data_IF_895863054166
#
_entry.id   IF_895863054166
#
_cell.length_a   1.000
_cell.length_b   1.000
_cell.length_c   1.000
_cell.angle_alpha   90.00
_cell.angle_beta   90.00
_cell.angle_gamma   90.00
#
_symmetry.space_group_name_H-M   'P 1'
#
loop_
_entity.id
_entity.type
_entity.pdbx_description
1 polymer ?
#
# COMPACT_ATOMS: atom_id res chain seq x y z
N UNK A 1 0.03 4.52 19.08
CA UNK A 1 0.03 5.72 18.30
C UNK A 1 -0.54 4.97 16.86
N UNK A 2 -1.53 5.06 16.66
CA UNK A 2 -2.24 4.63 14.96
C UNK A 2 -2.13 5.72 13.92
N UNK A 3 -1.57 5.69 12.98
CA UNK A 3 -1.40 5.94 11.73
C UNK A 3 -1.81 5.74 10.37
N UNK A 4 -3.26 6.29 10.10
CA UNK A 4 -3.68 5.65 8.87
C UNK A 4 -4.37 6.70 7.63
N UNK A 5 -5.32 6.60 6.84
CA UNK A 5 -5.88 7.72 6.03
C UNK A 5 -7.11 7.68 4.85
N UNK A 6 -6.85 8.43 4.31
CA UNK A 6 -7.94 8.52 3.03
C UNK A 6 -7.51 7.35 1.96
N UNK A 7 -6.46 7.65 1.98
CA UNK A 7 -5.77 6.98 0.22
C UNK A 7 -6.14 5.78 -0.06
N UNK A 8 -6.05 4.84 0.82
CA UNK A 8 -6.85 3.17 0.53
C UNK A 8 -7.81 2.73 0.78
N UNK A 9 -8.32 3.29 2.09
CA UNK A 9 -9.64 2.67 2.62
C UNK A 9 -10.70 3.93 1.84
N UNK A 10 -10.41 4.71 1.14
CA UNK A 10 -11.63 5.79 0.15
C UNK A 10 -11.42 5.86 -1.17
N UNK A 11 -10.63 5.48 -1.55
CA UNK A 11 -9.96 5.10 -2.93
C UNK A 11 -9.35 6.82 -3.23
N UNK A 12 -9.24 7.35 -2.06
CA UNK A 12 -8.45 9.18 -2.43
C UNK A 12 -7.25 9.51 -2.38
N UNK A 13 -6.26 8.90 -3.16
CA UNK A 13 -5.30 8.76 -3.08
C UNK A 13 -4.41 10.22 -3.49
N UNK A 14 -5.57 10.83 -3.98
CA UNK A 14 -4.94 12.27 -4.38
C UNK A 14 -5.37 13.60 -3.66
N UNK A 15 -6.19 12.83 -2.66
CA UNK A 15 -6.80 13.84 -1.51
C UNK A 15 -6.12 14.56 -0.76
N UNK A 16 -4.93 13.78 -0.21
CA UNK A 16 -3.44 14.02 0.71
C UNK A 16 -4.12 14.32 2.43
N UNK A 17 -5.52 13.22 2.35
CA UNK A 17 -5.92 13.29 3.63
C UNK A 17 -5.04 11.47 4.27
N UNK A 18 -4.42 11.85 5.79
CA UNK A 18 -4.21 11.08 6.63
C UNK A 18 -4.26 11.99 8.16
N UNK A 19 -4.01 10.89 9.27
CA UNK A 19 -4.68 11.46 10.27
C UNK A 19 -3.69 9.93 11.11
N UNK A 20 -3.36 10.63 12.58
CA UNK A 20 -2.75 10.66 13.23
C UNK A 20 -3.91 10.11 14.99
N UNK A 21 -3.94 8.94 15.93
CA UNK A 21 -4.56 8.89 16.57
C UNK A 21 -3.83 8.16 17.88
N UNK A 22 -3.52 9.30 19.00
CA UNK A 22 -2.96 9.00 20.09
C UNK A 22 -3.60 8.80 21.81
N UNK A 23 -3.57 8.01 22.21
CA UNK A 23 -4.04 7.68 23.53
C UNK A 23 -4.29 8.84 24.16
N UNK A 24 -5.45 8.97 24.72
CA UNK A 24 -5.98 10.18 25.90
C UNK A 24 -5.36 9.99 27.34
N UNK A 25 -4.60 8.75 27.67
CA UNK A 25 -4.52 8.45 29.16
C UNK A 25 -3.29 8.31 29.18
N UNK A 26 -2.27 8.68 28.31
CA UNK A 26 -0.77 8.51 28.57
C UNK A 26 0.30 9.92 28.13
N UNK A 27 0.44 10.58 29.34
CA UNK A 27 1.54 11.06 29.15
C UNK A 27 2.20 11.75 28.23
N UNK A 28 3.45 10.61 27.87
CA UNK A 28 3.74 10.92 26.63
C UNK A 28 3.39 10.99 25.70
N UNK A 29 1.73 10.38 25.04
CA UNK A 29 1.11 10.90 24.02
C UNK A 29 0.41 12.21 23.75
N UNK A 30 0.16 12.46 25.35
CA UNK A 30 -0.66 14.56 25.17
C UNK A 30 0.78 15.05 25.19
N UNK A 31 2.13 15.11 25.64
CA UNK A 31 2.89 15.76 25.11
C UNK A 31 3.73 15.74 23.44
N UNK A 32 3.29 14.33 23.16
CA UNK A 32 3.29 14.38 21.66
C UNK A 32 2.92 15.17 21.05
N UNK A 33 1.25 15.10 21.35
CA UNK A 33 0.07 15.35 20.32
C UNK A 33 0.22 17.22 20.06
N UNK A 34 1.03 17.53 21.25
CA UNK A 34 1.39 18.91 21.36
C UNK A 34 2.77 19.66 20.58
N UNK A 35 3.93 18.50 20.46
CA UNK A 35 4.73 18.48 19.81
C UNK A 35 4.45 18.27 17.89
N UNK A 36 3.48 17.30 18.07
CA UNK A 36 2.76 17.34 16.20
C UNK A 36 2.23 18.24 16.13
N UNK A 37 1.34 18.88 16.82
CA UNK A 37 0.63 20.50 16.26
C UNK A 37 1.57 21.47 16.09
N UNK A 38 2.75 21.55 17.13
CA UNK A 38 3.65 22.72 17.41
C UNK A 38 4.44 22.09 15.30
N UNK A 39 5.11 21.40 14.97
CA UNK A 39 5.47 21.06 13.98
C UNK A 39 4.35 20.46 12.42
N UNK A 40 3.21 20.69 12.30
CA UNK A 40 1.92 20.68 11.86
C UNK A 40 1.75 22.18 10.98
N UNK A 41 2.07 22.69 12.37
CA UNK A 41 1.95 24.71 12.04
C UNK A 41 2.62 25.01 11.20
N UNK A 42 3.87 24.34 10.66
CA UNK A 42 4.79 24.47 9.72
C UNK A 42 4.07 24.30 8.01
N UNK A 43 2.79 23.69 7.89
CA UNK A 43 2.34 23.55 7.08
C UNK A 43 0.56 23.71 7.10
N UNK A 44 0.82 24.77 7.95
CA UNK A 44 -0.84 25.30 7.94
C UNK A 44 -1.76 24.43 8.23
N UNK A 45 -1.86 23.24 7.00
CA UNK A 45 -3.19 22.48 7.61
C UNK A 45 -3.06 21.51 6.51
N UNK A 46 -4.48 20.83 6.25
CA UNK A 46 -4.80 19.40 5.12
C UNK A 46 -5.44 20.36 4.31
N UNK A 47 -5.49 20.53 2.53
CA UNK A 47 -6.49 20.60 2.00
C UNK A 47 -8.00 20.90 2.26
N UNK A 48 -7.96 22.31 2.50
CA UNK A 48 -9.82 22.20 3.16
C UNK A 48 -10.58 21.67 2.77
N UNK A 49 -11.00 21.44 1.19
CA UNK A 49 -11.76 20.78 0.59
C UNK A 49 -11.69 19.13 0.95
N UNK A 50 -10.40 18.19 0.64
CA UNK A 50 -10.58 16.79 1.11
C UNK A 50 -11.08 16.78 2.94
N UNK A 51 -10.34 17.83 3.95
CA UNK A 51 -10.81 17.59 4.81
C UNK A 51 -12.17 17.42 5.17
N UNK A 52 -13.48 18.02 4.25
CA UNK A 52 -15.11 18.15 4.13
C UNK A 52 -15.47 16.99 3.62
N UNK A 53 -14.74 16.91 2.45
CA UNK A 53 -15.04 15.35 1.47
C UNK A 53 -14.53 14.03 2.96
N UNK A 54 -13.74 14.18 3.46
CA UNK A 54 -13.16 13.36 4.33
C UNK A 54 -14.21 12.73 5.12
N UNK A 55 -14.37 14.45 5.92
CA UNK A 55 -15.15 14.42 7.01
C UNK A 55 -16.86 13.53 6.87
N UNK A 56 -17.02 13.78 5.55
CA UNK A 56 -18.35 13.86 5.07
C UNK A 56 -18.15 11.91 5.15
N UNK A 57 -17.17 11.40 4.53
CA UNK A 57 -16.89 10.01 4.43
C UNK A 57 -16.74 8.81 5.44
N UNK A 58 -16.12 9.47 6.42
CA UNK A 58 -16.06 8.81 7.59
C UNK A 58 -17.54 9.13 8.49
N UNK A 59 -18.71 10.13 8.38
CA UNK A 59 -19.56 10.38 8.88
C UNK A 59 -20.67 9.61 8.44
N UNK A 60 -20.28 8.90 7.30
CA UNK A 60 -21.67 8.09 6.14
C UNK A 60 -20.81 6.65 5.96
N UNK A 61 -20.59 5.70 7.04
CA UNK A 61 -20.06 4.88 7.56
C UNK A 61 -20.47 3.25 7.11
N UNK A 62 -21.91 3.70 6.80
CA UNK A 62 -23.19 2.53 6.48
C UNK A 62 -22.71 2.27 4.90
N UNK A 63 -22.70 3.52 4.11
CA UNK A 63 -22.63 3.18 2.40
C UNK A 63 -21.06 3.42 1.84
N UNK A 64 -20.19 3.73 3.09
CA UNK A 64 -18.52 3.30 3.02
C UNK A 64 -18.83 2.05 2.91
N UNK A 65 -18.93 1.38 3.91
CA UNK A 65 -18.57 0.31 4.26
C UNK A 65 -19.14 -1.46 3.36
N UNK A 66 -20.28 -0.88 2.73
CA UNK A 66 -20.68 -1.31 1.62
C UNK A 66 -19.65 -1.34 0.48
N UNK A 67 -19.61 -0.48 0.23
CA UNK A 67 -18.65 -0.22 -1.37
C UNK A 67 -17.25 -1.02 -1.07
N UNK A 68 -16.51 -0.35 0.05
CA UNK A 68 -15.26 -1.32 0.67
C UNK A 68 -15.76 -2.56 0.25
N UNK A 69 -16.63 -3.28 1.43
CA UNK A 69 -16.74 -4.79 1.11
C UNK A 69 -16.47 -5.52 -0.24
N UNK A 70 -16.97 -4.57 -1.40
CA UNK A 70 -17.53 -4.92 -2.83
C UNK A 70 -15.54 -5.01 -3.38
N UNK A 71 -15.30 -3.54 -3.15
CA UNK A 71 -13.73 -3.62 -3.84
C UNK A 71 -12.91 -4.16 -3.14
N UNK A 72 -12.96 -4.68 -1.88
CA UNK A 72 -12.10 -5.88 -1.22
C UNK A 72 -12.49 -7.13 -1.68
N UNK A 73 -13.86 -7.56 -2.09
CA UNK A 73 -13.80 -8.48 -2.95
C UNK A 73 -13.29 -8.67 -4.22
N UNK A 74 -13.22 -7.64 -4.79
CA UNK A 74 -12.91 -7.59 -6.21
C UNK A 74 -10.85 -7.87 -6.04
N UNK A 75 -10.46 -7.04 -5.06
CA UNK A 75 -8.98 -7.05 -4.73
C UNK A 75 -8.97 -8.71 -4.61
N UNK A 76 -9.12 -9.15 -3.98
CA UNK A 76 -9.10 -10.66 -3.11
C UNK A 76 -8.82 -11.14 -4.44
N UNK A 77 -9.99 -10.99 -5.37
CA UNK A 77 -10.10 -12.29 -6.73
C UNK A 77 -8.83 -11.95 -7.39
N UNK A 78 -8.64 -10.75 -7.72
CA UNK A 78 -7.11 -10.31 -8.48
C UNK A 78 -6.20 -11.01 -7.62
N UNK A 79 -5.81 -10.69 -6.80
CA UNK A 79 -4.45 -11.21 -5.83
C UNK A 79 -4.72 -12.31 -5.85
N UNK A 80 -5.82 -13.63 -5.71
CA UNK A 80 -5.98 -14.78 -5.73
C UNK A 80 -5.52 -15.45 -7.36
N UNK A 81 -5.99 -14.76 -7.79
CA UNK A 81 -5.80 -15.16 -9.51
C UNK A 81 -4.10 -15.10 -10.08
N UNK A 82 -3.58 -13.72 -9.80
CA UNK A 82 -2.09 -13.26 -9.56
C UNK A 82 -1.41 -14.64 -8.67
N UNK A 83 -1.59 -14.64 -7.94
CA UNK A 83 -1.02 -15.45 -6.52
C UNK A 83 -1.00 -17.17 -7.75
N UNK A 84 -1.98 -17.66 -7.79
CA UNK A 84 -2.27 -18.95 -8.84
C UNK A 84 -1.02 -18.59 -9.89
N UNK A 85 -1.60 -17.94 -10.80
CA UNK A 85 -0.71 -17.66 -12.09
C UNK A 85 1.02 -17.91 -11.42
N UNK A 86 1.41 -16.99 -10.31
CA UNK A 86 3.14 -17.10 -10.15
C UNK A 86 3.30 -18.20 -9.63
N UNK A 87 2.29 -18.98 -9.11
CA UNK A 87 2.75 -20.74 -8.45
C UNK A 87 3.12 -21.43 -9.28
N UNK A 88 2.16 -21.61 -10.74
CA UNK A 88 2.84 -22.30 -11.62
C UNK A 88 4.06 -22.23 -12.46
N UNK A 89 4.71 -20.87 -11.54
CA UNK A 89 6.67 -20.99 -12.56
C UNK A 89 7.54 -21.15 -11.10
N UNK A 90 7.63 -22.63 -11.59
CA UNK A 90 8.55 -22.84 -10.70
C UNK A 90 10.57 -21.92 -10.42
N UNK A 91 10.34 -21.20 -11.38
CA UNK A 91 11.48 -19.89 -10.99
C UNK A 91 11.19 -18.95 -10.06
N UNK A 92 9.83 -19.27 -9.30
CA UNK A 92 9.23 -17.99 -8.61
C UNK A 92 8.51 -18.48 -6.92
N UNK A 93 9.19 -18.17 -5.57
CA UNK A 93 8.00 -18.51 -4.63
C UNK A 93 7.22 -17.04 -4.55
N UNK A 94 6.18 -17.78 -4.25
CA UNK A 94 5.22 -16.85 -3.87
C UNK A 94 4.27 -17.68 -2.70
N UNK A 95 4.16 -16.56 -1.15
CA UNK A 95 3.29 -16.56 -0.50
C UNK A 95 1.76 -15.30 -0.65
N UNK A 96 0.59 -16.15 -0.40
CA UNK A 96 -0.57 -15.29 -0.52
C UNK A 96 -0.75 -14.37 0.32
N UNK A 97 -0.60 -12.81 -0.13
CA UNK A 97 -1.07 -12.33 1.21
C UNK A 97 -2.64 -12.53 1.58
N UNK A 98 -2.79 -12.01 2.97
CA UNK A 98 -4.08 -11.56 4.06
C UNK A 98 -4.21 -10.14 4.19
N UNK A 99 -3.81 -8.93 2.91
CA UNK A 99 -4.40 -7.79 3.43
C UNK A 99 -3.69 -7.12 2.06
N UNK A 100 -3.97 -5.97 1.89
CA UNK A 100 -3.37 -5.10 0.63
C UNK A 100 -3.65 -5.63 -0.57
N UNK A 101 -3.07 -4.98 -1.52
CA UNK A 101 -3.68 -5.33 -2.98
C UNK A 101 -1.77 -5.51 -3.67
N UNK A 102 -0.73 -5.85 -3.38
CA UNK A 102 0.60 -5.88 -3.40
C UNK A 102 0.89 -7.68 -3.31
N UNK A 103 1.76 -8.43 -4.35
CA UNK A 103 2.66 -9.59 -4.52
C UNK A 103 3.57 -9.33 -4.03
N UNK A 104 4.55 -9.82 -3.39
CA UNK A 104 6.12 -9.99 -3.28
C UNK A 104 6.34 -11.16 -3.99
N UNK A 105 6.51 -11.50 -4.95
CA UNK A 105 7.46 -12.83 -5.42
C UNK A 105 8.70 -12.99 -5.29
N UNK A 106 9.28 -13.93 -4.43
CA UNK A 106 10.71 -14.36 -4.98
C UNK A 106 11.04 -14.97 -6.06
N UNK A 107 11.93 -14.29 -6.96
CA UNK A 107 12.34 -14.95 -8.02
C UNK A 107 14.05 -15.35 -7.93
N UNK A 108 14.07 -16.74 -8.65
CA UNK A 108 15.10 -16.99 -8.80
C UNK A 108 16.06 -16.95 -9.59
N UNK A 109 16.77 -15.42 -9.74
CA UNK A 109 17.45 -14.87 -10.63
C UNK A 109 18.59 -15.40 -11.07
N UNK A 110 19.11 -16.26 -10.20
CA UNK A 110 20.57 -17.81 -10.25
C UNK A 110 19.80 -18.29 -11.96
N UNK A 111 19.25 -18.61 -11.55
CA UNK A 111 18.46 -20.17 -12.89
C UNK A 111 18.10 -19.24 -14.11
N UNK A 112 17.92 -17.81 -13.68
CA UNK A 112 17.33 -17.03 -14.74
C UNK A 112 18.74 -16.39 -15.21
N UNK A 113 20.07 -16.81 -14.49
CA UNK A 113 21.24 -15.88 -15.32
C UNK A 113 20.67 -13.96 -15.18
N UNK A 114 20.32 -13.64 -14.33
CA UNK A 114 19.79 -11.74 -14.03
C UNK A 114 20.32 -11.85 -12.59
N UNK A 115 21.15 -10.87 -12.68
CA UNK A 115 21.79 -10.26 -11.81
C UNK A 115 21.28 -9.77 -10.64
N UNK A 116 20.52 -9.04 -10.30
CA UNK A 116 19.75 -8.48 -9.74
C UNK A 116 18.16 -8.24 -10.19
N UNK A 117 17.25 -7.63 -9.39
CA UNK A 117 15.53 -7.49 -9.38
C UNK A 117 16.01 -5.77 -10.44
N UNK A 118 16.93 -5.58 -10.77
CA UNK A 118 17.09 -3.79 -11.54
C UNK A 118 16.79 -4.18 -13.31
N UNK A 119 17.94 -5.54 -13.40
CA UNK A 119 18.01 -5.60 -14.75
C UNK A 119 17.05 -7.07 -14.89
N UNK A 120 16.35 -7.82 -13.94
CA UNK A 120 15.08 -8.24 -14.15
C UNK A 120 13.90 -7.35 -14.28
N UNK A 121 13.64 -6.12 -13.55
CA UNK A 121 12.42 -5.27 -14.15
C UNK A 121 12.71 -4.68 -14.86
N UNK A 122 14.13 -3.66 -15.30
CA UNK A 122 14.24 -3.18 -16.96
C UNK A 122 14.26 -4.00 -17.89
N UNK A 123 14.39 -5.52 -17.44
CA UNK A 123 14.32 -6.25 -18.92
C UNK A 123 12.89 -6.17 -19.34
N UNK A 124 12.05 -6.84 -18.14
CA UNK A 124 10.20 -7.43 -18.22
C UNK A 124 10.14 -6.01 -18.49
N UNK A 125 10.28 -4.60 -18.19
CA UNK A 125 9.89 -3.77 -18.42
C UNK A 125 9.97 -3.44 -20.15
N UNK A 126 11.35 -3.64 -21.26
CA UNK A 126 11.20 -3.84 -22.50
C UNK A 126 11.02 -4.84 -23.42
N UNK A 127 10.63 -6.35 -22.99
CA UNK A 127 10.41 -7.25 -23.66
C UNK A 127 8.93 -6.97 -23.27
N UNK A 128 8.38 -7.24 -21.97
CA UNK A 128 7.27 -7.93 -21.77
C UNK A 128 6.17 -6.48 -21.77
N UNK A 129 6.43 -4.93 -21.48
CA UNK A 129 5.89 -3.96 -21.52
C UNK A 129 4.82 -4.20 -19.94
N UNK A 130 5.36 -4.40 -19.03
CA UNK A 130 4.91 -4.39 -18.07
C UNK A 130 5.77 -4.05 -17.23
N UNK A 131 5.71 -2.56 -16.10
CA UNK A 131 6.18 -2.56 -14.84
C UNK A 131 5.93 -3.09 -14.05
N UNK A 132 7.04 -3.12 -12.85
CA UNK A 132 6.83 -4.12 -11.99
C UNK A 132 7.88 -3.09 -10.49
N UNK A 133 7.76 -2.77 -9.45
CA UNK A 133 8.63 -2.27 -8.51
C UNK A 133 9.39 -3.59 -8.22
N UNK A 134 10.96 -2.93 -7.90
CA UNK A 134 12.30 -3.26 -7.50
C UNK A 134 11.70 -4.01 -5.77
N UNK A 135 12.08 -5.11 -5.66
CA UNK A 135 12.39 -5.53 -4.41
C UNK A 135 13.31 -5.10 -3.18
N UNK A 136 14.63 -4.72 -3.71
CA UNK A 136 15.98 -3.68 -3.02
C UNK A 136 15.00 -3.33 -2.50
N UNK A 137 13.88 -1.99 -3.17
CA UNK A 137 13.77 -0.67 -2.96
C UNK A 137 12.74 -0.92 -1.28
N UNK A 138 12.67 -2.56 -1.19
CA UNK A 138 11.63 -2.99 0.28
C UNK A 138 12.75 -3.73 0.91
N UNK A 139 14.02 -3.67 0.55
CA UNK A 139 15.22 -4.10 1.30
C UNK A 139 15.06 -6.10 1.23
N UNK A 140 14.37 -6.43 -0.22
CA UNK A 140 14.19 -7.62 -0.27
C UNK A 140 14.59 -8.20 -1.71
N UNK A 141 16.15 -8.26 -1.72
CA UNK A 141 16.96 -8.44 -2.76
C UNK A 141 16.52 -9.34 -3.82
N UNK A 142 15.96 -10.11 -3.46
CA UNK A 142 15.12 -11.41 -4.59
C UNK A 142 13.90 -11.22 -4.67
N UNK A 143 13.37 -10.12 -4.83
CA UNK A 143 11.91 -10.01 -5.08
C UNK A 143 11.49 -9.08 -5.94
N UNK A 144 10.33 -9.10 -6.16
CA UNK A 144 9.57 -7.94 -7.25
C UNK A 144 8.58 -8.19 -6.33
N UNK A 145 7.66 -6.61 -6.57
CA UNK A 145 6.85 -6.43 -5.76
C UNK A 145 5.45 -6.07 -7.12
N UNK A 146 4.45 -6.91 -7.10
CA UNK A 146 3.70 -6.83 -8.14
C UNK A 146 2.21 -6.10 -7.55
N UNK A 147 1.40 -5.09 -7.96
CA UNK A 147 -0.05 -4.66 -8.14
C UNK A 147 -1.05 -5.40 -8.80
N UNK A 148 -2.04 -6.31 -7.64
CA UNK A 148 -3.29 -6.96 -8.20
C UNK A 148 -4.37 -5.89 -8.78
#
# INVERSE_FOLDING_TARGET
MVLNGASKDFDATGFRVGYMLLPENDKTSLELKLKFAEMASVRLCVNTPAQYAFAEAISNGKMHEKEIKHMVSEIEKRVNAAVDVLKENEKMAVVRPNGAFYILPKVDFKSLRIKDDHEFVDKFLKEEHVMLSRGSGFGAESHVRVVA
#
